data_IF_789685408768
#
_entry.id   IF_789685408768
#
_cell.length_a   1.000
_cell.length_b   1.000
_cell.length_c   1.000
_cell.angle_alpha   90.00
_cell.angle_beta   90.00
_cell.angle_gamma   90.00
#
_symmetry.space_group_name_H-M   'P 1'
#
loop_
_entity.id
_entity.type
_entity.pdbx_description
1 polymer ?
#
# COMPACT_ATOMS: atom_id res chain seq x y z
N UNK A 1 -11.20 -12.05 -54.73
CA UNK A 1 -10.45 -12.26 -53.24
C UNK A 1 -11.32 -11.89 -52.23
N UNK A 2 -12.40 -12.96 -51.64
CA UNK A 2 -13.19 -12.16 -50.61
C UNK A 2 -12.33 -11.44 -49.12
N UNK A 3 -12.35 -10.53 -48.95
CA UNK A 3 -12.08 -10.02 -47.58
C UNK A 3 -12.70 -11.25 -46.34
N UNK A 4 -12.10 -11.79 -46.26
CA UNK A 4 -12.51 -12.26 -44.80
C UNK A 4 -12.09 -11.41 -43.84
N UNK A 5 -13.45 -10.68 -43.47
CA UNK A 5 -13.35 -10.02 -42.46
C UNK A 5 -13.46 -11.08 -40.81
N UNK A 6 -12.64 -10.81 -39.61
CA UNK A 6 -12.51 -11.28 -38.35
C UNK A 6 -14.03 -11.58 -37.93
N UNK A 7 -15.15 -10.96 -38.42
CA UNK A 7 -16.31 -11.18 -38.17
C UNK A 7 -17.10 -12.44 -38.15
N UNK A 8 -16.47 -13.00 -39.39
CA UNK A 8 -17.20 -14.33 -40.42
C UNK A 8 -16.44 -15.67 -39.85
N UNK A 9 -15.71 -15.57 -39.10
CA UNK A 9 -14.39 -16.53 -38.04
C UNK A 9 -15.18 -16.82 -36.77
N UNK A 10 -15.62 -15.74 -36.24
CA UNK A 10 -16.02 -16.13 -35.01
C UNK A 10 -17.69 -16.41 -34.72
N UNK A 11 -19.01 -15.93 -35.88
CA UNK A 11 -20.14 -16.55 -35.38
C UNK A 11 -20.78 -15.06 -35.23
N UNK A 12 -21.85 -14.76 -35.48
CA UNK A 12 -22.66 -13.87 -35.00
C UNK A 12 -23.10 -13.77 -33.73
N UNK A 13 -22.74 -12.69 -33.34
CA UNK A 13 -22.78 -11.88 -31.36
C UNK A 13 -24.04 -12.66 -30.79
N UNK A 14 -23.64 -14.15 -30.54
CA UNK A 14 -24.76 -14.71 -29.94
C UNK A 14 -24.89 -14.57 -28.36
N UNK A 15 -26.16 -14.92 -27.32
CA UNK A 15 -26.64 -15.14 -26.34
C UNK A 15 -25.42 -15.42 -25.52
N UNK A 16 -24.77 -16.47 -25.94
CA UNK A 16 -23.67 -17.32 -24.74
C UNK A 16 -22.53 -16.39 -25.24
N UNK A 17 -21.83 -15.93 -26.09
CA UNK A 17 -20.89 -14.47 -26.17
C UNK A 17 -21.10 -13.73 -25.38
N UNK A 18 -22.39 -12.93 -25.34
CA UNK A 18 -22.50 -11.64 -24.42
C UNK A 18 -22.23 -12.30 -23.03
N UNK A 19 -22.71 -13.60 -22.28
CA UNK A 19 -22.62 -14.44 -20.70
C UNK A 19 -21.32 -14.43 -20.98
N UNK A 20 -20.68 -14.98 -21.81
CA UNK A 20 -19.22 -14.69 -21.64
C UNK A 20 -18.53 -13.62 -21.25
N UNK A 21 -18.49 -12.53 -22.12
CA UNK A 21 -18.64 -11.21 -22.00
C UNK A 21 -18.95 -10.58 -20.95
N UNK A 22 -19.68 -10.86 -20.27
CA UNK A 22 -20.19 -9.77 -18.67
C UNK A 22 -19.12 -10.61 -17.87
N UNK A 23 -19.13 -11.39 -17.59
CA UNK A 23 -18.62 -12.73 -16.56
C UNK A 23 -16.86 -12.06 -17.07
N UNK A 24 -16.55 -12.20 -17.98
CA UNK A 24 -15.16 -11.21 -18.25
C UNK A 24 -14.62 -10.28 -17.39
N UNK A 25 -15.85 -9.48 -18.32
CA UNK A 25 -15.44 -7.93 -18.12
C UNK A 25 -15.75 -7.88 -15.70
N UNK A 26 -16.30 -8.68 -15.38
CA UNK A 26 -16.66 -8.77 -14.20
C UNK A 26 -15.56 -8.82 -13.42
N UNK A 27 -14.70 -10.14 -13.58
CA UNK A 27 -13.70 -10.51 -12.83
C UNK A 27 -12.21 -9.55 -13.54
N UNK A 28 -12.57 -8.88 -14.34
CA UNK A 28 -11.58 -7.77 -14.90
C UNK A 28 -11.56 -7.08 -13.98
N UNK A 29 -13.02 -6.48 -13.40
CA UNK A 29 -13.32 -5.10 -12.69
C UNK A 29 -12.77 -5.15 -11.47
N UNK A 30 -13.24 -6.41 -10.76
CA UNK A 30 -12.79 -7.09 -9.42
C UNK A 30 -10.91 -7.37 -9.51
N UNK A 31 -10.35 -7.34 -10.54
CA UNK A 31 -8.63 -7.28 -10.43
C UNK A 31 -8.31 -6.19 -10.56
N UNK A 32 -8.79 -4.93 -11.43
CA UNK A 32 -8.40 -3.74 -11.05
C UNK A 32 -8.96 -3.38 -9.57
N UNK A 33 -9.47 -3.07 -9.44
CA UNK A 33 -10.60 -2.84 -7.95
C UNK A 33 -9.51 -3.32 -6.94
N UNK A 34 -8.99 -4.54 -6.91
CA UNK A 34 -7.95 -4.66 -5.82
C UNK A 34 -6.21 -3.94 -6.10
N UNK A 35 -6.12 -4.00 -6.92
CA UNK A 35 -4.90 -2.92 -7.87
C UNK A 35 -4.58 -1.87 -7.29
N UNK A 36 -6.29 -1.72 -7.67
CA UNK A 36 -6.28 0.47 -6.97
C UNK A 36 -6.52 0.58 -4.93
N UNK A 37 -7.16 -0.47 -4.72
CA UNK A 37 -7.59 -0.12 -3.38
C UNK A 37 -6.23 0.13 -2.16
N UNK A 38 -5.26 -0.22 -2.51
CA UNK A 38 -3.86 -0.92 -1.99
C UNK A 38 -3.27 1.02 -1.70
N UNK A 39 -3.11 1.40 -2.84
CA UNK A 39 -2.81 3.22 -2.69
C UNK A 39 -4.14 3.85 -1.48
N UNK A 40 -5.18 3.05 -1.31
CA UNK A 40 -6.08 4.02 -0.62
C UNK A 40 -6.28 3.91 0.52
N UNK A 41 -5.93 2.47 1.27
CA UNK A 41 -6.07 1.80 2.35
C UNK A 41 -4.71 1.71 2.87
N UNK A 42 -3.81 1.48 2.36
CA UNK A 42 -2.10 1.85 2.77
C UNK A 42 -1.52 2.83 1.99
N UNK A 43 -2.24 4.09 2.19
CA UNK A 43 -0.90 5.30 1.92
C UNK A 43 0.02 5.77 2.31
N UNK A 44 1.07 6.88 2.06
CA UNK A 44 1.98 6.97 3.02
C UNK A 44 1.67 8.31 3.80
N UNK A 45 1.90 8.29 4.86
CA UNK A 45 0.93 8.63 5.45
C UNK A 45 2.53 9.80 7.04
N UNK A 46 2.13 11.17 7.13
CA UNK A 46 3.21 11.60 7.77
C UNK A 46 2.81 11.11 9.08
N UNK A 47 4.09 10.74 10.07
CA UNK A 47 4.09 10.12 10.74
C UNK A 47 5.61 10.56 11.89
N UNK A 48 5.28 10.66 12.86
CA UNK A 48 6.35 10.81 13.98
C UNK A 48 6.59 9.32 15.39
N UNK A 49 7.55 9.97 16.02
CA UNK A 49 7.72 9.13 17.29
C UNK A 49 6.54 9.62 18.47
N UNK A 50 5.69 8.72 18.40
CA UNK A 50 5.36 9.13 19.76
C UNK A 50 6.07 9.77 21.33
N UNK A 51 5.34 10.50 21.84
CA UNK A 51 5.72 11.19 23.08
C UNK A 51 5.49 9.92 24.13
N UNK A 52 7.10 9.75 25.12
CA UNK A 52 7.10 8.57 25.88
C UNK A 52 6.30 9.02 27.20
N UNK A 53 6.50 8.11 27.86
CA UNK A 53 5.79 8.48 28.98
C UNK A 53 6.87 9.31 30.23
N UNK A 54 6.18 10.37 30.69
CA UNK A 54 6.40 11.80 31.06
C UNK A 54 6.81 12.83 29.90
N UNK A 55 6.48 13.12 28.83
CA UNK A 55 6.28 13.95 28.05
C UNK A 55 5.20 14.20 27.43
N UNK A 56 4.06 13.14 27.80
CA UNK A 56 2.37 13.68 26.89
C UNK A 56 2.00 14.93 27.36
N UNK A 57 2.54 15.77 28.23
CA UNK A 57 2.18 17.40 28.04
C UNK A 57 2.50 18.21 27.55
N UNK A 58 3.74 17.65 26.32
CA UNK A 58 4.35 18.56 25.20
C UNK A 58 3.79 18.77 23.75
N UNK A 59 3.33 19.89 23.60
CA UNK A 59 2.81 20.31 22.34
C UNK A 59 4.23 19.39 21.33
N UNK A 60 3.18 18.87 20.35
CA UNK A 60 3.31 17.94 19.56
C UNK A 60 4.90 18.34 18.24
N UNK A 61 4.72 20.21 18.47
CA UNK A 61 5.91 21.20 17.67
C UNK A 61 6.93 21.02 18.79
N UNK A 62 7.27 21.04 20.15
CA UNK A 62 7.75 21.04 21.05
C UNK A 62 9.12 19.77 21.10
N UNK A 63 7.94 18.67 20.83
CA UNK A 63 8.31 17.34 20.69
C UNK A 63 9.21 17.18 20.10
N UNK A 64 9.26 17.58 18.56
CA UNK A 64 9.47 17.46 17.12
C UNK A 64 10.92 18.22 17.00
N UNK A 65 10.47 19.46 17.26
CA UNK A 65 12.05 19.97 18.37
C UNK A 65 12.98 19.46 19.12
N UNK A 66 12.69 18.92 19.64
CA UNK A 66 13.63 19.01 20.98
C UNK A 66 13.96 17.29 20.92
N UNK A 67 13.28 16.23 20.51
CA UNK A 67 13.51 14.76 20.65
C UNK A 67 14.23 14.47 19.68
N UNK A 68 13.37 14.72 18.19
CA UNK A 68 13.74 14.09 16.86
C UNK A 68 14.59 14.76 16.12
N UNK A 69 15.74 13.66 15.73
CA UNK A 69 17.08 14.13 14.78
C UNK A 69 16.52 14.68 13.70
N UNK A 70 17.69 15.98 13.20
CA UNK A 70 17.48 16.19 12.09
C UNK A 70 18.27 15.23 11.18
N UNK A 71 17.72 14.91 10.00
CA UNK A 71 18.51 14.13 8.82
C UNK A 71 17.76 14.71 7.69
N UNK A 72 19.06 14.76 6.37
CA UNK A 72 19.10 15.61 5.20
C UNK A 72 18.45 14.16 4.25
N UNK A 73 17.31 14.43 3.77
CA UNK A 73 17.10 13.48 3.32
C UNK A 73 16.24 14.49 1.63
N UNK A 74 16.98 14.25 0.86
CA UNK A 74 17.01 14.41 -0.53
C UNK A 74 17.66 16.31 -0.72
N UNK A 75 18.25 16.67 0.16
CA UNK A 75 18.46 17.77 0.03
C UNK A 75 17.93 18.60 1.25
N UNK A 76 16.74 18.43 1.40
CA UNK A 76 15.89 19.29 2.20
C UNK A 76 16.25 18.12 4.01
N UNK A 77 16.56 19.27 4.89
CA UNK A 77 16.50 18.88 6.08
C UNK A 77 15.08 18.61 6.58
N UNK A 78 15.22 17.80 6.94
CA UNK A 78 14.06 17.35 7.51
C UNK A 78 14.38 16.77 8.89
N UNK A 79 12.80 16.39 9.80
CA UNK A 79 13.15 15.64 11.28
C UNK A 79 12.70 14.39 10.81
N UNK A 80 13.59 13.24 11.47
CA UNK A 80 13.55 12.16 11.00
C UNK A 80 12.25 11.29 12.25
N UNK A 81 11.75 10.41 10.84
CA UNK A 81 10.11 9.44 11.25
C UNK A 81 10.57 8.60 12.43
N UNK A 82 11.47 8.12 12.56
CA UNK A 82 12.27 6.52 12.77
C UNK A 82 12.76 6.21 14.04
N UNK A 83 13.28 7.61 14.38
CA UNK A 83 14.14 7.57 15.70
C UNK A 83 14.24 8.62 16.68
N UNK A 84 14.33 9.00 17.57
CA UNK A 84 14.39 9.76 18.94
C UNK A 84 15.25 10.10 19.34
N UNK A 85 15.89 10.82 20.28
CA UNK A 85 16.65 10.83 21.14
C UNK A 85 15.97 10.75 23.02
N UNK A 86 16.85 9.84 23.46
CA UNK A 86 16.32 10.17 24.82
C UNK A 86 17.12 10.93 25.73
N UNK A 87 16.51 11.21 26.77
CA UNK A 87 17.26 12.09 27.77
C UNK A 87 19.04 11.89 27.98
N UNK A 88 18.83 10.59 28.34
CA UNK A 88 20.48 9.73 28.95
C UNK A 88 21.41 9.65 28.07
N UNK A 89 20.89 10.11 26.71
CA UNK A 89 21.97 9.57 25.79
C UNK A 89 21.53 10.35 24.06
N UNK A 90 22.89 11.08 23.66
CA UNK A 90 22.90 11.76 22.34
C UNK A 90 22.87 10.76 20.86
N UNK A 91 22.74 9.45 21.74
CA UNK A 91 22.15 8.32 20.47
C UNK A 91 20.83 8.24 20.08
N UNK A 92 20.60 7.81 18.98
CA UNK A 92 19.25 8.27 18.51
C UNK A 92 18.88 6.44 18.43
N UNK A 93 17.88 6.60 19.32
CA UNK A 93 17.27 5.39 19.41
C UNK A 93 15.93 4.98 18.61
N UNK A 94 15.42 3.75 18.02
CA UNK A 94 14.89 3.60 17.10
C UNK A 94 13.30 3.96 18.25
N UNK A 95 12.33 4.18 17.30
CA UNK A 95 11.02 4.56 18.16
C UNK A 95 9.97 3.13 17.75
N UNK A 96 9.98 2.72 19.39
CA UNK A 96 8.58 1.81 19.57
C UNK A 96 6.80 1.85 19.36
N UNK A 97 6.55 3.26 19.41
CA UNK A 97 5.31 3.93 18.97
C UNK A 97 4.86 5.22 17.92
N UNK A 98 4.36 5.41 17.32
CA UNK A 98 3.90 6.17 16.25
C UNK A 98 2.53 7.29 16.45
N UNK A 99 2.81 8.62 16.48
CA UNK A 99 1.89 9.46 16.39
C UNK A 99 1.55 9.91 14.75
N UNK A 100 0.47 9.81 14.36
CA UNK A 100 -0.13 9.97 12.60
C UNK A 100 -0.62 11.26 12.86
N UNK A 101 -0.25 12.06 11.46
CA UNK A 101 -1.20 12.96 10.75
C UNK A 101 -2.47 12.56 10.58
N UNK A 102 -3.72 12.80 10.91
CA UNK A 102 -5.00 12.61 10.96
C UNK A 102 -5.81 13.45 10.17
N UNK A 103 -4.83 14.43 9.55
CA UNK A 103 -5.35 15.78 8.80
C UNK A 103 -6.12 15.20 7.63
N UNK A 104 -5.93 14.46 6.82
CA UNK A 104 -6.46 14.04 5.56
C UNK A 104 -7.38 12.37 5.80
N UNK A 105 -6.29 11.57 6.12
CA UNK A 105 -6.80 10.27 6.52
C UNK A 105 -7.13 9.89 7.97
N UNK A 106 -8.32 9.98 8.44
CA UNK A 106 -8.84 8.98 9.65
C UNK A 106 -8.69 7.65 10.16
N UNK A 107 -8.47 7.21 9.66
CA UNK A 107 -7.52 5.92 9.97
C UNK A 107 -7.24 4.98 8.56
N UNK A 108 -6.40 4.39 8.54
CA UNK A 108 -5.16 3.78 7.37
C UNK A 108 -4.87 2.20 7.77
N UNK A 109 -4.89 1.20 7.15
CA UNK A 109 -4.26 -0.03 7.48
C UNK A 109 -2.67 0.34 8.31
N UNK A 110 -2.07 1.36 7.56
CA UNK A 110 -0.50 1.66 7.89
C UNK A 110 -0.94 2.23 9.46
N UNK A 111 -1.58 2.77 9.69
CA UNK A 111 -1.76 3.44 11.59
C UNK A 111 -2.55 2.57 12.56
N UNK A 112 -3.58 1.28 11.56
CA UNK A 112 -3.71 0.70 12.74
C UNK A 112 -2.73 -0.51 13.15
N UNK A 113 -1.62 -0.93 12.33
CA UNK A 113 -0.82 -1.81 12.16
C UNK A 113 0.82 -1.56 12.44
N UNK A 114 0.97 -0.23 12.86
CA UNK A 114 2.12 0.26 12.75
C UNK A 114 3.57 0.46 11.53
N UNK A 115 2.90 0.21 10.04
CA UNK A 115 3.27 -0.36 9.07
C UNK A 115 4.61 0.75 8.39
N UNK A 116 4.86 1.32 9.38
CA UNK A 116 5.92 2.38 9.22
C UNK A 116 7.30 2.03 9.43
N UNK A 117 8.71 3.07 9.21
CA UNK A 117 10.35 2.56 8.60
C UNK A 117 10.38 0.92 9.47
N UNK A 118 10.77 0.33 9.99
CA UNK A 118 11.22 -1.26 10.33
C UNK A 118 10.45 -2.31 9.15
N UNK A 119 8.72 -1.73 9.47
CA UNK A 119 7.63 -2.56 9.03
C UNK A 119 7.12 -1.68 7.79
N UNK A 120 7.42 -1.19 6.97
CA UNK A 120 6.89 -0.43 6.16
C UNK A 120 7.29 -1.64 4.89
N UNK A 121 8.14 -2.14 4.73
CA UNK A 121 8.66 -3.22 3.84
C UNK A 121 7.03 -4.38 3.18
N UNK A 122 6.80 -4.61 5.00
CA UNK A 122 5.84 -5.58 4.85
C UNK A 122 3.79 -4.94 3.99
N UNK A 123 4.05 -3.61 3.48
CA UNK A 123 2.74 -3.03 2.35
C UNK A 123 3.34 -3.87 1.41
N UNK A 124 4.51 -3.45 0.63
CA UNK A 124 5.13 -4.10 -0.40
C UNK A 124 5.16 -5.75 -0.66
N UNK A 125 5.33 -6.24 0.81
CA UNK A 125 5.45 -7.74 0.41
C UNK A 125 4.19 -8.49 -0.10
N UNK A 126 2.97 -7.60 1.35
CA UNK A 126 1.30 -7.40 0.49
C UNK A 126 0.84 -7.80 -0.70
N UNK A 127 1.13 -6.58 -1.58
CA UNK A 127 1.12 -6.63 -2.75
C UNK A 127 2.06 -7.61 -3.83
N UNK A 128 3.61 -8.28 -3.60
CA UNK A 128 4.30 -9.23 -3.80
C UNK A 128 3.52 -10.62 -3.75
N UNK A 129 3.26 -10.81 -2.66
CA UNK A 129 2.17 -11.81 -2.65
C UNK A 129 1.17 -12.21 -3.43
N UNK A 130 0.40 -10.79 -3.28
CA UNK A 130 -0.83 -10.90 -4.60
C UNK A 130 -0.91 -11.42 -5.88
N UNK A 131 0.78 -10.57 -5.94
CA UNK A 131 0.67 -11.12 -7.55
C UNK A 131 1.59 -12.22 -7.70
N UNK A 132 2.30 -12.93 -7.26
CA UNK A 132 2.28 -14.64 -6.99
C UNK A 132 1.38 -15.06 -7.46
N UNK A 133 0.41 -14.65 -6.01
CA UNK A 133 -1.30 -15.94 -5.94
C UNK A 133 -1.72 -15.54 -7.86
N UNK A 134 -1.69 -14.35 -8.20
CA UNK A 134 -2.48 -13.78 -8.94
C UNK A 134 -1.66 -14.92 -10.52
N UNK A 135 -0.54 -14.85 -10.35
CA UNK A 135 0.39 -15.34 -11.67
C UNK A 135 0.34 -16.87 -11.65
N UNK A 136 0.41 -18.00 -10.17
CA UNK A 136 0.40 -19.01 -9.90
C UNK A 136 -0.98 -19.48 -10.35
N UNK A 137 -2.66 -18.75 -10.18
CA UNK A 137 -3.76 -19.21 -10.71
C UNK A 137 -3.49 -19.33 -12.17
N UNK A 138 -3.02 -18.39 -12.56
CA UNK A 138 -3.44 -18.13 -14.14
C UNK A 138 -2.86 -19.35 -14.50
N UNK A 139 -1.51 -19.71 -14.61
CA UNK A 139 -0.86 -21.17 -14.53
C UNK A 139 -1.65 -22.19 -14.64
N UNK A 140 -2.48 -22.49 -13.03
CA UNK A 140 -3.18 -23.56 -13.04
C UNK A 140 -4.51 -23.56 -13.63
N UNK A 141 -5.49 -22.82 -13.71
CA UNK A 141 -6.90 -22.05 -14.07
C UNK A 141 -6.68 -22.43 -15.69
N UNK A 142 -5.10 -21.96 -16.07
CA UNK A 142 -4.83 -21.83 -17.86
C UNK A 142 -5.27 -23.46 -18.77
N UNK A 143 -4.42 -24.27 -17.62
CA UNK A 143 -3.83 -25.69 -17.80
C UNK A 143 -5.12 -26.42 -17.97
N UNK A 144 -5.73 -26.26 -16.64
CA UNK A 144 -7.17 -26.68 -16.33
C UNK A 144 -8.78 -26.42 -17.55
N UNK A 145 -8.48 -25.28 -18.12
CA UNK A 145 -9.20 -24.63 -18.96
C UNK A 145 -8.80 -25.51 -20.42
N UNK A 146 -7.86 -25.73 -20.77
CA UNK A 146 -6.89 -26.42 -21.87
C UNK A 146 -7.83 -28.10 -21.95
N UNK A 147 -7.87 -28.39 -20.62
CA UNK A 147 -8.64 -29.94 -20.91
C UNK A 147 -10.11 -30.34 -20.44
#
# INVERSE_FOLDING_TARGET
MKKIEITDMFGKYGAFQRVVFIFAVTISMFGAYHNLIITIVAPDVDHWCARTEGYENLTVEEWKETHLPKQTVDGVVTHSHCQYYTNDSLEATACSRWEYDTSFYRRTIVQEWDLVCADRWLVSLSQSVYMAGYMTSMIIFGQLSDR
#
